data_IF_544462771303
#
_entry.id   IF_544462771303
#
_cell.length_a   1.000
_cell.length_b   1.000
_cell.length_c   1.000
_cell.angle_alpha   90.00
_cell.angle_beta   90.00
_cell.angle_gamma   90.00
#
_symmetry.space_group_name_H-M   'P 1'
#
loop_
_entity.id
_entity.type
_entity.pdbx_description
1 polymer ?
#
# COMPACT_ATOMS: atom_id res chain seq x y z
N UNK A 1 -14.47 16.59 -19.57
CA UNK A 1 -14.22 15.72 -19.17
C UNK A 1 -15.58 15.69 -18.47
N UNK A 2 -16.07 14.28 -18.39
CA UNK A 2 -17.11 13.96 -17.48
C UNK A 2 -16.90 14.09 -16.00
N UNK A 3 -17.78 14.23 -14.80
CA UNK A 3 -17.26 13.92 -14.08
C UNK A 3 -16.83 12.66 -13.71
N UNK A 4 -17.70 11.51 -14.34
CA UNK A 4 -17.93 10.67 -14.25
C UNK A 4 -16.06 9.77 -14.41
N UNK A 5 -15.47 10.23 -15.51
CA UNK A 5 -13.96 9.70 -16.15
C UNK A 5 -13.11 10.28 -14.88
N UNK A 6 -13.21 11.76 -14.44
CA UNK A 6 -12.51 12.05 -13.28
C UNK A 6 -12.21 11.31 -12.34
N UNK A 7 -13.60 10.82 -11.60
CA UNK A 7 -13.77 9.65 -10.44
C UNK A 7 -12.80 8.40 -10.68
N UNK A 8 -13.17 8.30 -11.85
CA UNK A 8 -12.50 6.45 -12.53
C UNK A 8 -11.29 6.58 -12.67
N UNK A 9 -10.38 8.04 -12.97
CA UNK A 9 -9.38 8.17 -13.21
C UNK A 9 -8.22 7.90 -11.49
N UNK A 10 -9.15 8.68 -10.82
CA UNK A 10 -8.57 8.76 -8.85
C UNK A 10 -9.18 7.81 -8.57
N UNK A 11 -9.84 6.44 -9.13
CA UNK A 11 -9.59 5.24 -8.52
C UNK A 11 -8.87 4.45 -8.85
N UNK A 12 -8.44 4.71 -10.21
CA UNK A 12 -7.46 3.53 -11.14
C UNK A 12 -6.26 3.72 -10.51
N UNK A 13 -5.35 5.41 -10.49
CA UNK A 13 -4.72 5.93 -9.99
C UNK A 13 -4.29 6.06 -8.22
N UNK A 14 -5.42 5.50 -7.53
CA UNK A 14 -5.95 5.25 -6.03
C UNK A 14 -5.25 3.57 -6.11
N UNK A 15 -5.85 3.05 -6.86
CA UNK A 15 -5.91 1.12 -7.15
C UNK A 15 -3.82 1.42 -6.99
N UNK A 16 -3.80 1.94 -8.10
CA UNK A 16 -2.12 1.60 -8.76
C UNK A 16 -1.10 2.01 -7.42
N UNK A 17 -1.37 3.20 -6.60
CA UNK A 17 -0.59 3.50 -5.78
C UNK A 17 -0.99 2.73 -4.51
N UNK A 18 -1.84 2.08 -4.10
CA UNK A 18 -2.10 0.96 -3.06
C UNK A 18 -1.51 -0.01 -3.07
N UNK A 19 -1.22 -0.93 -4.31
CA UNK A 19 -0.83 -2.07 -4.92
C UNK A 19 0.68 -1.99 -4.92
N UNK A 20 1.12 -0.92 -5.49
CA UNK A 20 2.52 -0.08 -5.65
C UNK A 20 3.19 -0.29 -3.72
N UNK A 21 2.14 0.76 -3.04
CA UNK A 21 2.79 0.93 -1.68
C UNK A 21 2.84 -0.56 -0.82
N UNK A 22 2.12 -1.49 -0.82
CA UNK A 22 2.39 -2.79 -0.46
C UNK A 22 3.26 -3.95 -0.87
N UNK A 23 3.34 -3.63 -2.06
CA UNK A 23 4.32 -4.26 -3.38
C UNK A 23 5.76 -3.69 -2.30
N UNK A 24 6.03 -2.43 -2.12
CA UNK A 24 7.55 -2.23 -1.48
C UNK A 24 7.03 -2.16 -0.19
N UNK A 25 6.07 -2.29 0.78
CA UNK A 25 6.35 -2.55 2.40
C UNK A 25 6.54 -4.11 2.21
N UNK A 26 6.13 -4.94 1.40
CA UNK A 26 6.71 -6.48 1.49
C UNK A 26 8.35 -6.67 1.23
N UNK A 27 8.63 -6.29 -0.26
CA UNK A 27 9.91 -5.57 -0.70
C UNK A 27 10.87 -5.30 0.28
N UNK A 28 10.64 -4.01 1.14
CA UNK A 28 11.18 -3.36 2.64
C UNK A 28 11.59 -4.64 3.73
N UNK A 29 10.55 -5.00 4.04
CA UNK A 29 10.26 -6.41 4.72
C UNK A 29 11.03 -7.23 4.52
N UNK A 30 11.03 -7.94 3.59
CA UNK A 30 12.07 -8.73 2.89
C UNK A 30 13.52 -7.95 3.23
N UNK A 31 13.74 -6.70 2.44
CA UNK A 31 15.42 -7.11 2.81
C UNK A 31 15.61 -6.53 4.14
N UNK A 32 15.01 -6.37 5.10
CA UNK A 32 14.93 -5.62 6.23
C UNK A 32 15.27 -7.04 7.46
N UNK A 33 14.59 -7.97 7.02
CA UNK A 33 14.60 -9.41 7.35
C UNK A 33 15.84 -10.15 7.46
N UNK A 34 16.51 -9.65 6.17
CA UNK A 34 18.10 -10.47 5.47
C UNK A 34 18.95 -9.38 5.95
N UNK A 35 18.76 -7.90 6.15
CA UNK A 35 20.29 -7.13 6.79
C UNK A 35 19.80 -7.11 8.62
N UNK A 36 18.95 -7.54 8.82
CA UNK A 36 19.18 -6.52 10.14
C UNK A 36 19.19 -8.27 11.07
N UNK A 37 19.24 -9.45 10.84
CA UNK A 37 19.20 -10.77 10.99
C UNK A 37 18.18 -11.13 11.98
N UNK A 38 16.53 -10.13 12.13
CA UNK A 38 15.71 -10.75 12.78
C UNK A 38 14.27 -11.20 12.02
N UNK A 39 13.59 -11.37 12.61
CA UNK A 39 12.04 -11.63 12.46
C UNK A 39 11.53 -10.45 12.03
N UNK A 40 10.82 -9.75 11.06
CA UNK A 40 10.00 -9.11 10.99
C UNK A 40 8.54 -9.21 10.50
N UNK A 41 7.63 -8.79 11.51
CA UNK A 41 6.46 -8.95 11.28
C UNK A 41 5.53 -7.36 10.92
N UNK A 42 5.29 -7.43 9.85
CA UNK A 42 3.93 -6.30 9.56
C UNK A 42 2.42 -6.85 9.85
N UNK A 43 1.88 -6.16 10.75
CA UNK A 43 0.92 -7.35 11.71
C UNK A 43 -0.33 -7.15 10.53
N UNK A 44 -0.72 -8.27 10.09
CA UNK A 44 -1.94 -8.61 9.33
C UNK A 44 -1.58 -8.26 7.81
N UNK A 45 -0.43 -8.15 7.43
CA UNK A 45 0.25 -8.28 6.04
C UNK A 45 1.31 -9.13 6.05
N UNK A 46 2.49 -9.36 6.53
CA UNK A 46 2.99 -10.24 6.36
C UNK A 46 3.94 -10.72 7.72
N UNK A 47 4.49 -11.83 7.83
CA UNK A 47 5.33 -12.30 8.61
C UNK A 47 6.45 -13.39 7.61
N UNK A 48 7.59 -12.50 8.36
CA UNK A 48 9.04 -13.17 7.70
C UNK A 48 9.64 -13.31 9.26
N UNK A 49 10.20 -15.05 8.90
CA UNK A 49 11.18 -15.12 9.69
C UNK A 49 12.60 -16.30 9.16
N UNK A 50 13.53 -15.88 9.85
CA UNK A 50 14.67 -17.39 9.65
C UNK A 50 14.57 -18.49 9.84
N UNK A 51 15.16 -19.44 8.77
CA UNK A 51 14.95 -20.70 8.72
C UNK A 51 16.39 -21.07 8.18
N UNK A 52 16.95 -22.26 8.78
CA UNK A 52 18.25 -23.38 7.95
C UNK A 52 18.04 -24.27 7.22
N UNK A 53 17.74 -24.13 5.79
CA UNK A 53 17.88 -25.04 5.40
C UNK A 53 19.18 -25.37 4.31
N UNK A 54 19.44 -26.91 4.45
CA UNK A 54 20.95 -27.40 3.84
C UNK A 54 22.16 -26.66 3.93
N UNK A 55 21.87 -25.93 5.05
CA UNK A 55 23.26 -25.07 5.95
C UNK A 55 23.30 -23.94 5.53
N UNK A 56 22.39 -23.15 4.99
CA UNK A 56 22.31 -22.04 3.97
C UNK A 56 20.87 -21.22 5.11
N UNK A 57 20.74 -19.93 4.82
CA UNK A 57 20.15 -18.81 5.53
C UNK A 57 19.01 -19.04 4.42
N UNK A 58 17.94 -19.85 5.41
CA UNK A 58 16.74 -19.48 4.28
C UNK A 58 15.51 -18.44 4.84
N UNK A 59 14.85 -17.34 4.41
CA UNK A 59 13.73 -16.38 4.91
C UNK A 59 12.64 -17.12 3.80
N UNK A 60 11.75 -17.59 5.41
CA UNK A 60 10.05 -17.88 5.09
C UNK A 60 9.28 -16.83 5.23
N UNK A 61 8.62 -16.61 4.61
CA UNK A 61 7.43 -15.84 4.76
C UNK A 61 6.03 -16.15 4.82
N UNK A 62 5.11 -15.81 5.07
CA UNK A 62 3.88 -15.87 5.07
C UNK A 62 2.79 -14.68 4.60
N UNK A 63 2.33 -14.33 3.48
CA UNK A 63 1.82 -13.05 3.12
C UNK A 63 0.49 -13.82 3.89
N UNK A 64 -0.53 -12.07 4.20
CA UNK A 64 -1.63 -12.22 4.53
C UNK A 64 -2.44 -11.58 3.38
N UNK A 65 -3.02 -12.42 2.60
CA UNK A 65 -3.74 -12.04 1.11
C UNK A 65 -5.19 -11.15 1.11
N UNK A 66 -5.45 -11.31 2.89
CA UNK A 66 -6.89 -10.60 2.79
C UNK A 66 -6.39 -9.03 3.78
N UNK A 67 -5.35 -9.39 4.43
CA UNK A 67 -5.07 -7.87 5.29
C UNK A 67 -4.28 -6.89 3.96
N UNK A 68 -3.17 -7.73 3.01
CA UNK A 68 -2.52 -6.88 1.75
C UNK A 68 -3.80 -6.58 1.11
N UNK A 69 -5.00 -6.61 0.61
CA UNK A 69 -5.57 -6.57 -0.03
C UNK A 69 -6.61 -5.00 0.91
N UNK A 70 -6.83 -5.36 1.96
CA UNK A 70 -7.07 -4.46 2.67
C UNK A 70 -6.23 -2.89 2.67
N UNK A 71 -5.11 -3.60 3.11
CA UNK A 71 -4.36 -2.30 3.33
C UNK A 71 -4.13 -1.83 1.76
N UNK A 72 -3.50 -2.48 0.64
CA UNK A 72 -3.77 -1.42 -0.44
C UNK A 72 -5.40 -0.67 -0.78
N UNK A 73 -6.63 -1.19 -0.55
CA UNK A 73 -7.57 -0.99 -0.44
C UNK A 73 -7.79 0.82 0.30
N UNK A 74 -7.28 0.39 1.74
CA UNK A 74 -7.72 1.66 2.45
C UNK A 74 -6.30 2.38 1.98
N UNK A 75 -5.54 2.62 1.59
CA UNK A 75 -4.28 3.48 1.35
C UNK A 75 -5.45 3.75 -0.32
N UNK A 76 -5.68 2.93 -1.22
CA UNK A 76 -6.53 3.66 -2.24
C UNK A 76 -7.91 4.58 -1.76
N UNK A 77 -8.66 4.51 -1.10
CA UNK A 77 -9.50 5.32 -0.81
C UNK A 77 -9.18 6.14 -0.04
N UNK A 78 -8.17 6.23 0.86
CA UNK A 78 -7.46 7.53 1.51
C UNK A 78 -7.01 8.49 0.37
N UNK A 79 -6.63 8.17 -0.85
CA UNK A 79 -6.08 8.60 -2.12
C UNK A 79 -7.21 9.32 -2.73
N UNK A 80 -8.47 8.63 -2.94
CA UNK A 80 -9.43 9.25 -3.65
C UNK A 80 -10.50 10.43 -2.76
N UNK A 81 -10.31 10.32 -1.33
CA UNK A 81 -10.29 10.94 -0.06
C UNK A 81 -10.01 12.65 -0.23
N UNK A 82 -8.78 12.18 -0.14
CA UNK A 82 -7.72 13.68 -0.01
C UNK A 82 -7.84 14.24 -1.25
N UNK A 83 -7.95 13.37 -3.02
CA UNK A 83 -7.87 14.38 -3.93
C UNK A 83 -9.41 14.92 -3.92
N UNK A 84 -10.53 14.11 -3.52
CA UNK A 84 -11.44 15.20 -3.06
C UNK A 84 -11.88 15.97 -2.72
N UNK A 85 -11.39 15.97 -1.53
CA UNK A 85 -11.41 17.32 -0.78
C UNK A 85 -10.62 18.32 -1.00
N UNK A 86 -9.58 18.02 -1.47
CA UNK A 86 -8.50 19.07 -1.90
C UNK A 86 -9.30 19.64 -3.29
N UNK A 87 -9.76 19.03 -4.02
CA UNK A 87 -10.86 19.59 -5.34
C UNK A 87 -11.64 20.30 -4.49
N UNK A 88 -12.14 20.18 -3.76
CA UNK A 88 -13.83 21.31 -3.37
C UNK A 88 -13.11 22.27 -2.55
N UNK A 89 -12.03 22.17 -2.04
CA UNK A 89 -11.70 23.18 -1.20
C UNK A 89 -10.84 24.29 -2.40
N UNK A 90 -10.41 24.11 -3.42
CA UNK A 90 -9.89 25.07 -4.38
C UNK A 90 -11.08 25.58 -5.24
N UNK A 91 -12.13 24.87 -5.23
CA UNK A 91 -13.66 25.58 -6.40
C UNK A 91 -14.27 26.08 -5.24
N UNK A 92 -14.14 25.84 -3.85
CA UNK A 92 -14.93 27.34 -3.36
C UNK A 92 -14.03 28.53 -2.86
N UNK A 93 -12.93 28.06 -3.43
CA UNK A 93 -12.19 29.50 -3.24
C UNK A 93 -12.26 30.45 -4.87
N UNK A 94 -12.40 29.36 -5.38
CA UNK A 94 -12.70 30.45 -7.07
C UNK A 94 -13.62 31.31 -7.00
N UNK A 95 -14.82 30.56 -6.41
CA UNK A 95 -16.35 31.32 -6.10
C UNK A 95 -16.40 32.33 -5.36
N UNK A 96 -15.60 32.67 -4.61
CA UNK A 96 -15.19 33.72 -3.57
C UNK A 96 -14.36 34.84 -3.59
N UNK A 97 -13.98 34.65 -5.19
CA UNK A 97 -12.97 36.10 -5.57
C UNK A 97 -14.31 35.94 -7.06
#
# INVERSE_FOLDING_TARGET
>A
MTTGIRFLLHCLAGGTIGVCTVFFALVGALVMAFFTHRDVVIPGIIRIWRSTENGAVALNFVPDAVGMIVAGGAIAVAYVVVRMLLGRRTRRARTAE
#
